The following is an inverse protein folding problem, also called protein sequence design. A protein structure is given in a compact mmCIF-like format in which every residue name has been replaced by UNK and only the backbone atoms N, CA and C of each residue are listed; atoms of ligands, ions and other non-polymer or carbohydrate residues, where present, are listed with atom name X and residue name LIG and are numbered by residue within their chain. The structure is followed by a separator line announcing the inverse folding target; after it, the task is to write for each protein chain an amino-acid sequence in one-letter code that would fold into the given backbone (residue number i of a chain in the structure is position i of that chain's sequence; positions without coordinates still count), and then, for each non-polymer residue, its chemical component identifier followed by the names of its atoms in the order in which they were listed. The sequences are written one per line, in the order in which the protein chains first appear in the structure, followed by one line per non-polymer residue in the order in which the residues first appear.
data_IF_337978664787
#
_entry.id   IF_337978664787
#
_cell.length_a   1.000
_cell.length_b   1.000
_cell.length_c   1.000
_cell.angle_alpha   90.00
_cell.angle_beta   90.00
_cell.angle_gamma   90.00
#
_symmetry.space_group_name_H-M   'P 1'
#
loop_
_entity.id
_entity.type
_entity.pdbx_description
1 polymer ?
#
# COMPACT_ATOMS: atom_id res chain seq x y z
N UNK A 1 4.70 4.46 12.43
CA UNK A 1 4.28 5.73 12.16
C UNK A 1 4.42 6.83 11.61
N UNK A 2 3.69 7.81 11.01
CA UNK A 2 4.57 8.51 10.41
C UNK A 2 3.87 10.23 9.94
N UNK A 3 4.33 11.22 10.65
CA UNK A 3 3.64 12.41 10.96
C UNK A 3 3.14 13.13 9.50
N UNK A 4 2.02 13.43 9.49
CA UNK A 4 1.13 14.28 8.22
C UNK A 4 1.14 15.54 8.57
N UNK A 5 0.61 16.36 7.93
CA UNK A 5 0.15 17.76 7.84
C UNK A 5 -0.98 17.88 8.62
N UNK A 6 -1.77 16.56 8.53
CA UNK A 6 -3.27 16.66 8.86
C UNK A 6 -3.53 15.42 10.06
N UNK A 7 -2.36 14.58 10.57
CA UNK A 7 -2.43 14.06 11.80
C UNK A 7 -1.35 12.52 11.01
N UNK A 8 -1.30 11.58 12.02
CA UNK A 8 -0.38 10.38 11.97
C UNK A 8 -1.06 9.38 11.11
N UNK A 9 -0.11 9.00 10.10
CA UNK A 9 -0.44 7.74 9.34
C UNK A 9 0.17 6.52 10.18
N UNK A 10 -1.11 5.82 10.18
CA UNK A 10 -0.48 3.81 10.84
C UNK A 10 -0.05 3.09 9.99
N UNK A 11 -0.08 3.44 8.52
CA UNK A 11 0.32 2.47 7.42
C UNK A 11 0.52 3.10 6.69
N UNK A 12 1.20 2.10 5.32
CA UNK A 12 1.91 2.32 4.40
C UNK A 12 1.02 1.43 3.08
N UNK A 13 0.65 1.93 2.15
CA UNK A 13 -0.38 0.94 0.94
C UNK A 13 1.43 0.88 0.00
N UNK A 14 1.30 -0.60 -0.67
CA UNK A 14 2.22 -1.01 -1.47
C UNK A 14 1.73 -0.24 -3.37
N UNK A 15 2.55 0.36 -3.90
CA UNK A 15 2.08 0.51 -5.10
C UNK A 15 3.50 0.50 -5.64
N UNK A 16 3.32 -0.18 -7.13
CA UNK A 16 4.18 -0.48 -8.42
C UNK A 16 4.07 1.04 -8.84
N UNK A 17 5.86 1.06 -9.49
CA UNK A 17 5.81 1.94 -10.54
C UNK A 17 6.97 1.60 -11.11
N UNK A 18 7.36 1.92 -13.01
CA UNK A 18 8.19 1.64 -13.88
C UNK A 18 8.84 2.78 -14.08
N UNK A 19 9.42 2.76 -15.38
CA UNK A 19 10.46 3.46 -16.33
C UNK A 19 9.49 4.82 -16.58
N UNK A 20 8.23 4.37 -16.63
CA UNK A 20 6.85 5.57 -17.14
C UNK A 20 6.61 5.97 -16.19
N UNK A 21 6.10 7.15 -15.62
CA UNK A 21 5.35 7.64 -15.22
C UNK A 21 4.35 7.54 -14.38
N UNK A 22 3.61 6.89 -13.45
CA UNK A 22 3.23 6.08 -12.89
C UNK A 22 3.07 5.85 -11.25
N UNK A 23 1.47 5.69 -11.11
CA UNK A 23 1.74 4.63 -9.88
C UNK A 23 0.28 3.54 -9.71
N UNK A 24 0.65 2.04 -9.88
CA UNK A 24 -0.64 0.89 -9.77
C UNK A 24 -0.25 0.48 -8.19
N UNK A 25 -1.48 0.76 -7.71
CA UNK A 25 -1.92 0.08 -6.52
C UNK A 25 -1.94 -1.60 -6.46
N UNK A 26 -1.42 -1.95 -5.73
CA UNK A 26 -1.00 -3.51 -5.51
C UNK A 26 -2.77 -3.93 -5.02
N UNK A 27 -3.31 -4.37 -5.88
CA UNK A 27 -4.75 -5.85 -5.19
C UNK A 27 -4.06 -6.86 -4.58
N UNK A 28 -4.60 -7.48 -3.43
CA UNK A 28 -4.19 -8.61 -3.23
C UNK A 28 -5.04 -9.72 -3.59
N UNK A 29 -4.76 -10.82 -4.18
CA UNK A 29 -4.92 -12.77 -4.45
C UNK A 29 -6.33 -12.55 -4.69
N UNK A 30 -7.65 -12.89 -4.96
CA UNK A 30 -8.60 -13.06 -4.72
C UNK A 30 -9.04 -14.40 -3.33
N UNK A 31 -9.66 -13.81 -2.79
CA UNK A 31 -9.51 -14.56 -1.28
C UNK A 31 -8.85 -14.30 -0.08
N UNK A 32 -7.81 -13.07 -0.13
CA UNK A 32 -7.50 -12.77 0.85
C UNK A 32 -7.96 -11.89 1.64
N UNK A 33 -7.91 -12.12 2.71
CA UNK A 33 -8.60 -11.62 4.16
C UNK A 33 -8.11 -10.66 5.02
N UNK A 34 -8.59 -9.76 5.77
CA UNK A 34 -7.81 -8.94 6.65
C UNK A 34 -7.00 -9.33 7.56
N UNK A 35 -5.40 -9.07 7.54
CA UNK A 35 -4.48 -9.82 8.63
C UNK A 35 -3.88 -10.88 7.72
N UNK A 36 -3.38 -11.42 6.86
CA UNK A 36 -3.26 -12.44 5.98
C UNK A 36 -1.52 -12.02 5.53
N UNK A 37 -0.87 -12.89 5.98
CA UNK A 37 0.67 -12.13 5.73
C UNK A 37 0.88 -12.29 4.27
N UNK A 38 1.66 -10.58 3.90
CA UNK A 38 2.20 -10.83 2.22
C UNK A 38 3.48 -11.61 2.32
N UNK A 39 4.05 -12.52 1.66
CA UNK A 39 5.55 -13.54 1.62
C UNK A 39 6.05 -12.48 0.40
#
# INVERSE_FOLDING_TARGET
PRKMKFGMSEGMVLAASGDAPGLFILSPDSGAQPGMKVK
#
